data_IF_998913557236
#
_entry.id   IF_998913557236
#
_cell.length_a   1.000
_cell.length_b   1.000
_cell.length_c   1.000
_cell.angle_alpha   90.00
_cell.angle_beta   90.00
_cell.angle_gamma   90.00
#
_symmetry.space_group_name_H-M   'P 1'
#
loop_
_entity.id
_entity.type
_entity.pdbx_description
1 polymer ?
#
# COMPACT_ATOMS: atom_id res chain seq x y z
N UNK A 1 -17.66 9.73 13.28
CA UNK A 1 -16.68 10.84 13.61
C UNK A 1 -16.48 10.81 15.24
N UNK A 2 -16.36 11.64 15.54
CA UNK A 2 -16.36 12.21 16.84
C UNK A 2 -17.40 13.13 16.65
N UNK A 3 -18.18 13.69 17.49
CA UNK A 3 -19.26 14.59 17.38
C UNK A 3 -18.35 16.11 17.52
N UNK A 4 -17.48 16.59 17.34
CA UNK A 4 -17.02 17.94 16.59
C UNK A 4 -16.57 17.86 15.11
N UNK A 5 -16.69 17.25 14.41
CA UNK A 5 -16.30 16.93 13.28
C UNK A 5 -17.67 17.44 12.38
N UNK A 6 -17.29 17.90 11.17
CA UNK A 6 -17.78 18.73 10.62
C UNK A 6 -18.84 17.46 9.38
N UNK A 7 -18.20 16.48 9.74
CA UNK A 7 -19.15 15.44 9.12
C UNK A 7 -20.24 14.41 10.06
N UNK A 8 -20.15 14.73 11.37
CA UNK A 8 -20.37 13.81 12.28
C UNK A 8 -21.67 13.32 11.97
N UNK A 9 -22.79 14.36 11.54
CA UNK A 9 -24.35 13.84 11.24
C UNK A 9 -24.56 13.47 9.68
N UNK A 10 -23.47 13.43 8.98
CA UNK A 10 -23.82 13.22 7.34
C UNK A 10 -23.11 12.03 7.12
N UNK A 11 -22.05 11.29 7.59
CA UNK A 11 -21.01 10.61 7.28
C UNK A 11 -20.48 9.55 8.82
N UNK A 12 -21.04 8.20 8.13
CA UNK A 12 -20.42 7.09 9.34
C UNK A 12 -19.48 6.09 8.79
N UNK A 13 -18.84 5.60 9.45
CA UNK A 13 -17.55 5.02 9.10
C UNK A 13 -18.75 3.28 8.72
N UNK A 14 -18.51 2.48 7.92
CA UNK A 14 -19.18 1.08 7.95
C UNK A 14 -17.94 0.21 7.52
N UNK A 15 -17.71 -0.74 8.38
CA UNK A 15 -17.21 -2.10 7.66
C UNK A 15 -17.74 -2.64 6.87
N UNK A 16 -17.54 -3.31 5.96
CA UNK A 16 -18.28 -4.16 4.81
C UNK A 16 -17.60 -5.59 5.44
N UNK A 17 -18.73 -6.08 4.94
CA UNK A 17 -18.47 -7.67 5.09
C UNK A 17 -17.86 -8.24 3.81
N UNK A 18 -17.13 -9.68 4.44
CA UNK A 18 -15.97 -9.59 2.91
C UNK A 18 -16.63 -9.83 1.57
N UNK A 19 -17.47 -10.43 1.24
CA UNK A 19 -18.79 -10.27 0.18
C UNK A 19 -18.64 -9.37 -0.47
N UNK A 20 -18.60 -8.11 0.36
CA UNK A 20 -19.00 -6.97 -0.23
C UNK A 20 -17.25 -6.13 0.14
N UNK A 21 -16.32 -6.98 0.52
CA UNK A 21 -15.04 -5.94 -0.27
C UNK A 21 -14.89 -5.20 -1.19
N UNK A 22 -14.44 -4.17 -1.64
CA UNK A 22 -14.36 -3.03 -2.46
C UNK A 22 -12.46 -3.48 -2.84
N UNK A 23 -12.18 -3.40 -4.16
CA UNK A 23 -10.76 -3.74 -4.34
C UNK A 23 -10.49 -1.92 -4.79
N UNK A 24 -9.27 -1.70 -4.14
CA UNK A 24 -8.87 0.46 -4.35
C UNK A 24 -8.47 -0.05 -5.89
N UNK A 25 -9.13 0.80 -6.63
CA UNK A 25 -8.44 0.62 -8.23
C UNK A 25 -7.64 2.11 -7.97
N UNK A 26 -6.11 2.03 -8.10
CA UNK A 26 -5.26 3.23 -7.99
C UNK A 26 -4.93 4.21 -9.00
N UNK A 27 -5.70 5.60 -9.31
CA UNK A 27 -5.74 6.48 -10.70
C UNK A 27 -4.34 7.38 -10.10
N UNK A 28 -3.52 7.34 -11.18
CA UNK A 28 -2.39 7.81 -11.12
C UNK A 28 -0.66 7.88 -11.37
N UNK A 29 -0.66 6.49 -11.39
CA UNK A 29 0.30 5.58 -11.52
C UNK A 29 0.27 4.27 -11.37
N UNK A 30 1.33 3.77 -11.73
CA UNK A 30 2.42 2.05 -11.30
C UNK A 30 2.72 2.38 -10.04
N UNK A 31 2.11 1.52 -8.50
CA UNK A 31 2.23 1.35 -7.38
C UNK A 31 4.51 0.67 -7.56
N UNK A 32 5.20 1.57 -6.55
CA UNK A 32 6.82 0.56 -7.03
C UNK A 32 6.84 -0.63 -6.65
N UNK A 33 7.49 -0.97 -7.29
CA UNK A 33 7.48 -2.45 -7.62
C UNK A 33 8.90 -3.00 -5.86
N UNK A 34 8.93 -3.87 -5.64
CA UNK A 34 9.49 -4.61 -4.62
C UNK A 34 10.82 -4.99 -4.59
N UNK A 35 10.93 -4.82 -6.15
CA UNK A 35 12.40 -5.59 -6.88
C UNK A 35 13.17 -4.84 -7.23
N UNK A 36 12.38 -3.69 -8.40
CA UNK A 36 13.33 -2.84 -9.27
C UNK A 36 12.85 -0.92 -8.96
N UNK A 37 14.06 -0.23 -8.88
CA UNK A 37 13.73 0.70 -8.83
C UNK A 37 13.74 1.41 -7.38
N UNK A 38 13.24 2.45 -6.87
CA UNK A 38 13.58 2.90 -5.90
C UNK A 38 13.01 2.22 -4.29
N UNK A 39 13.95 1.54 -3.60
CA UNK A 39 13.32 0.65 -2.18
C UNK A 39 12.89 1.27 -1.23
N UNK A 40 13.31 2.66 -1.44
CA UNK A 40 12.76 3.77 0.10
C UNK A 40 11.32 4.05 -0.46
N UNK A 41 11.44 4.86 -1.57
CA UNK A 41 10.02 5.04 -2.06
C UNK A 41 8.66 3.69 -2.08
N UNK A 42 9.24 1.95 -2.50
CA UNK A 42 8.51 1.44 -1.73
C UNK A 42 8.12 0.78 -0.71
N UNK A 43 8.72 1.50 0.46
CA UNK A 43 8.68 0.98 1.92
C UNK A 43 7.99 2.08 2.37
N UNK A 44 7.88 3.57 1.52
CA UNK A 44 7.58 4.66 2.26
C UNK A 44 5.52 4.41 1.53
N UNK A 45 5.56 3.75 0.47
CA UNK A 45 4.39 3.72 -0.46
C UNK A 45 3.58 2.63 0.64
N UNK A 46 4.20 1.55 0.72
CA UNK A 46 3.85 0.34 1.37
C UNK A 46 3.13 0.80 2.98
N UNK A 47 3.93 1.73 4.02
CA UNK A 47 4.01 2.15 5.03
C UNK A 47 2.75 3.23 4.89
N UNK A 48 2.51 3.55 3.86
CA UNK A 48 1.48 4.88 3.91
C UNK A 48 0.21 4.49 3.76
N UNK A 49 -0.01 3.06 3.39
CA UNK A 49 -1.16 2.15 2.78
C UNK A 49 -1.59 1.39 3.92
N UNK A 50 -0.76 0.95 4.73
CA UNK A 50 -1.12 -0.29 6.02
C UNK A 50 -0.72 0.29 7.19
N UNK A 51 0.33 1.06 6.98
CA UNK A 51 0.73 1.48 8.86
C UNK A 51 -0.56 2.70 9.10
N UNK A 52 -1.66 2.19 10.06
CA UNK A 52 -2.50 3.37 10.35
C UNK A 52 -2.00 5.18 10.99
N UNK A 53 -2.42 5.73 10.16
CA UNK A 53 -1.89 7.21 10.70
C UNK A 53 -2.84 8.41 10.37
N UNK A 54 -2.22 9.41 11.59
CA UNK A 54 -3.19 10.54 11.45
C UNK A 54 -2.68 11.89 10.75
N UNK A 55 -1.43 11.57 11.33
CA UNK A 55 0.09 12.65 10.96
C UNK A 55 0.68 12.05 10.48
N UNK A 56 1.56 12.49 8.65
CA UNK A 56 2.53 11.61 8.33
C UNK A 56 3.74 11.71 8.77
N UNK A 57 3.91 12.66 9.92
CA UNK A 57 5.49 12.48 10.78
C UNK A 57 5.32 11.43 11.51
N UNK A 58 3.93 10.23 11.78
CA UNK A 58 4.49 9.28 12.86
C UNK A 58 4.44 7.98 12.14
N UNK A 59 4.56 7.88 10.49
CA UNK A 59 4.92 7.12 9.75
C UNK A 59 6.47 6.44 9.97
N UNK A 60 7.57 7.36 10.38
CA UNK A 60 8.88 7.18 10.55
C UNK A 60 9.03 7.77 11.75
N UNK A 61 10.31 7.77 12.19
CA UNK A 61 11.30 8.37 12.92
C UNK A 61 11.79 9.58 12.41
N UNK A 62 12.55 10.55 13.06
CA UNK A 62 12.82 11.48 12.23
C UNK A 62 14.73 11.37 11.38
N UNK A 63 15.30 10.52 12.08
CA UNK A 63 16.39 9.98 11.66
C UNK A 63 15.94 8.64 11.49
N UNK A 64 14.95 8.12 11.36
CA UNK A 64 15.01 6.53 10.68
C UNK A 64 14.87 6.74 8.98
N UNK A 65 15.62 5.59 8.40
CA UNK A 65 15.23 5.38 6.79
C UNK A 65 13.39 5.10 6.55
N UNK A 66 13.08 4.65 5.75
CA UNK A 66 11.75 4.13 5.03
C UNK A 66 12.24 2.84 5.23
N UNK A 67 13.37 2.05 4.97
CA UNK A 67 13.26 0.24 4.94
C UNK A 67 13.65 0.36 6.56
N UNK A 68 13.87 1.05 7.51
CA UNK A 68 14.40 0.48 8.75
C UNK A 68 12.65 0.91 9.21
N UNK A 69 11.70 1.58 8.98
CA UNK A 69 10.64 1.84 9.15
C UNK A 69 9.56 0.63 8.96
N UNK A 70 9.88 0.42 7.69
CA UNK A 70 9.17 -0.97 7.18
C UNK A 70 9.48 -2.47 7.62
N UNK A 71 10.50 -2.65 8.41
CA UNK A 71 10.82 -3.62 8.67
C UNK A 71 10.66 -3.40 9.77
N UNK A 72 10.82 -2.92 10.71
CA UNK A 72 10.08 -2.42 12.57
C UNK A 72 8.03 -2.66 12.21
N UNK A 73 7.83 -2.50 11.17
CA UNK A 73 6.07 -2.42 11.13
C UNK A 73 5.91 -3.54 11.29
N UNK A 74 4.81 -4.04 11.84
CA UNK A 74 4.06 -5.66 11.99
C UNK A 74 3.14 -5.73 10.86
N UNK A 75 3.39 -5.64 9.63
CA UNK A 75 2.25 -6.49 8.37
C UNK A 75 1.70 -7.25 9.36
N UNK A 76 0.10 -7.45 9.00
CA UNK A 76 -0.57 -8.69 8.92
C UNK A 76 -0.50 -9.64 7.66
N UNK A 77 -0.68 -10.95 7.61
CA UNK A 77 -0.66 -11.37 6.91
C UNK A 77 -1.62 -11.40 5.90
N UNK A 78 -2.95 -10.84 6.02
CA UNK A 78 -3.54 -9.75 4.79
C UNK A 78 -3.24 -8.93 4.28
N UNK A 79 -2.49 -7.79 5.04
CA UNK A 79 -1.49 -6.80 4.28
C UNK A 79 -0.37 -7.35 3.47
N UNK A 80 0.21 -8.57 4.06
CA UNK A 80 1.78 -8.59 3.35
C UNK A 80 1.10 -9.94 1.81
N UNK A 81 0.04 -10.75 1.94
CA UNK A 81 -0.96 -10.77 0.62
C UNK A 81 -1.13 -9.82 -0.33
N UNK A 82 -1.87 -9.02 -0.12
CA UNK A 82 -2.39 -7.87 -1.09
C UNK A 82 -0.77 -7.23 -1.61
N UNK A 83 0.09 -7.14 -1.08
CA UNK A 83 1.19 -6.41 -0.88
C UNK A 83 1.80 -7.74 -2.14
N UNK A 84 1.75 -8.91 -2.25
CA UNK A 84 1.87 -9.70 -3.19
C UNK A 84 1.38 -9.55 -4.67
N UNK A 85 0.05 -9.06 -4.36
CA UNK A 85 -1.13 -8.55 -5.56
C UNK A 85 -0.14 -7.25 -6.06
N UNK A 86 -0.36 -6.77 -5.26
CA UNK A 86 0.24 -5.38 -6.47
C UNK A 86 1.91 -5.73 -6.80
N UNK A 87 2.28 -7.11 -7.19
CA UNK A 87 3.33 -7.20 -7.58
C UNK A 87 3.50 -8.05 -8.64
N UNK A 88 2.08 -8.93 -8.68
CA UNK A 88 1.52 -9.79 -10.09
C UNK A 88 1.60 -9.05 -10.97
N UNK A 89 0.96 -8.08 -10.96
CA UNK A 89 0.90 -7.18 -12.49
C UNK A 89 2.07 -7.03 -13.35
N UNK A 90 3.49 -6.65 -12.50
CA UNK A 90 4.52 -6.92 -12.84
C UNK A 90 4.94 -8.14 -13.53
N UNK A 91 4.89 -9.26 -12.32
CA UNK A 91 5.41 -10.45 -12.83
C UNK A 91 4.37 -10.59 -14.52
N UNK A 92 3.38 -10.83 -14.58
CA UNK A 92 2.51 -11.08 -15.94
C UNK A 92 3.59 -9.89 -16.89
N UNK A 93 3.58 -8.55 -16.79
CA UNK A 93 4.45 -7.76 -18.04
C UNK A 93 5.55 -8.09 -18.19
N UNK A 94 6.80 -8.32 -17.37
CA UNK A 94 7.77 -9.31 -17.27
C UNK A 94 7.98 -10.27 -18.20
N UNK A 95 7.15 -11.36 -18.47
CA UNK A 95 7.03 -12.07 -18.66
C UNK A 95 6.66 -12.73 -19.85
N UNK A 96 5.41 -11.21 -20.44
CA UNK A 96 5.16 -10.91 -21.88
C UNK A 96 6.67 -10.52 -22.35
N UNK A 97 7.21 -9.62 -21.82
CA UNK A 97 8.51 -9.10 -22.60
C UNK A 97 9.07 -9.96 -23.11
N UNK A 98 9.87 -10.73 -21.99
CA UNK A 98 10.64 -11.70 -22.04
C UNK A 98 10.51 -13.10 -23.15
N UNK A 99 9.16 -12.97 -23.06
CA UNK A 99 8.56 -14.02 -24.52
C UNK A 99 8.69 -13.26 -25.37
N UNK A 100 8.63 -11.70 -25.80
CA UNK A 100 8.95 -11.12 -26.78
C UNK A 100 9.94 -11.14 -27.78
N UNK A 101 10.95 -10.91 -26.31
CA UNK A 101 12.27 -11.09 -26.67
C UNK A 101 13.58 -11.83 -27.26
N UNK A 102 12.57 -13.52 -26.96
CA UNK A 102 13.09 -14.68 -27.20
C UNK A 102 13.18 -14.68 -28.50
N UNK A 103 12.12 -13.97 -29.57
CA UNK A 103 11.36 -13.82 -30.94
C UNK A 103 12.28 -12.97 -31.69
#
# INVERSE_FOLDING_TARGET
FAKKHPQYKTHRIRLLPEDKEKIPNFVGGILPRRDKGDHEEYCRTMLTLFKPWTDPMSLKLPMQTWEDAFAKFKFSEKQKQIMGFFHVRYECNDARDDFRAQR
#
